data_IF_989269511222
#
_entry.id   IF_989269511222
#
_cell.length_a   1.000
_cell.length_b   1.000
_cell.length_c   1.000
_cell.angle_alpha   90.00
_cell.angle_beta   90.00
_cell.angle_gamma   90.00
#
_symmetry.space_group_name_H-M   'P 1'
#
loop_
_entity.id
_entity.type
_entity.pdbx_description
1 polymer ?
#
# COMPACT_ATOMS: atom_id res chain seq x y z
N UNK A 1 -22.01 -23.33 15.45
CA UNK A 1 -21.83 -24.15 14.40
C UNK A 1 -20.88 -23.98 13.61
N UNK A 2 -21.94 -23.17 12.67
CA UNK A 2 -21.22 -22.60 11.63
C UNK A 2 -19.97 -22.25 11.67
N UNK A 3 -19.74 -21.18 12.41
CA UNK A 3 -18.38 -20.42 12.78
C UNK A 3 -17.23 -21.73 12.93
N UNK A 4 -17.72 -22.01 13.72
CA UNK A 4 -16.87 -23.09 14.30
C UNK A 4 -16.21 -24.55 13.15
N UNK A 5 -17.38 -25.42 12.14
CA UNK A 5 -17.17 -25.23 11.09
C UNK A 5 -16.63 -24.89 10.05
N UNK A 6 -16.35 -23.32 9.68
CA UNK A 6 -15.56 -22.50 8.60
C UNK A 6 -14.28 -22.37 9.77
N UNK A 7 -13.85 -22.62 11.02
CA UNK A 7 -12.81 -22.33 11.44
C UNK A 7 -12.01 -23.46 11.12
N UNK A 8 -12.37 -24.80 10.96
CA UNK A 8 -11.78 -26.12 11.29
C UNK A 8 -11.56 -26.56 9.94
N UNK A 9 -12.74 -25.71 8.19
CA UNK A 9 -12.10 -26.04 7.23
C UNK A 9 -11.37 -24.80 6.45
N UNK A 10 -11.69 -23.64 6.84
CA UNK A 10 -10.28 -22.83 6.31
C UNK A 10 -9.61 -21.93 7.33
N UNK A 11 -9.11 -23.14 8.62
CA UNK A 11 -7.72 -22.80 9.40
C UNK A 11 -8.51 -21.66 10.58
N UNK A 12 -7.27 -21.49 11.10
CA UNK A 12 -7.10 -20.42 12.07
C UNK A 12 -5.87 -19.03 12.06
N UNK A 13 -6.38 -17.91 12.39
CA UNK A 13 -6.85 -17.35 12.71
C UNK A 13 -8.14 -16.66 12.61
N UNK A 14 -9.24 -16.42 12.49
CA UNK A 14 -10.63 -16.03 11.72
C UNK A 14 -10.83 -14.93 12.58
N UNK A 15 -11.46 -13.76 11.88
CA UNK A 15 -11.58 -12.63 12.31
C UNK A 15 -13.35 -12.84 11.91
N UNK A 16 -13.78 -11.99 13.08
CA UNK A 16 -15.32 -12.06 13.37
C UNK A 16 -15.68 -10.75 13.50
N UNK A 17 -16.65 -10.16 11.94
CA UNK A 17 -16.59 -8.84 11.85
C UNK A 17 -18.23 -8.92 11.67
N UNK A 18 -18.68 -7.52 12.03
CA UNK A 18 -20.30 -7.21 12.22
C UNK A 18 -20.67 -7.01 10.91
N UNK A 19 -22.04 -7.18 10.27
CA UNK A 19 -22.02 -7.05 8.92
C UNK A 19 -22.71 -5.80 8.81
N UNK A 20 -22.69 -4.87 9.69
CA UNK A 20 -23.40 -3.28 9.19
C UNK A 20 -22.72 -2.97 10.42
N UNK A 21 -21.43 -3.07 10.92
CA UNK A 21 -20.32 -2.42 11.83
C UNK A 21 -19.57 -1.38 10.59
N UNK A 22 -19.00 -0.29 10.82
CA UNK A 22 -18.02 0.39 10.46
C UNK A 22 -17.14 1.21 11.87
N UNK A 23 -15.72 1.71 10.82
CA UNK A 23 -14.15 2.01 11.95
C UNK A 23 -14.07 1.27 13.22
N UNK A 24 -14.07 -0.16 12.64
CA UNK A 24 -13.40 -0.93 13.68
C UNK A 24 -13.83 -1.47 14.73
N UNK A 25 -15.35 -1.18 15.09
CA UNK A 25 -16.17 -1.60 16.15
C UNK A 25 -16.48 -2.95 15.72
N UNK A 26 -16.71 -4.10 16.33
CA UNK A 26 -17.25 -5.38 16.35
C UNK A 26 -16.30 -6.24 15.33
N UNK A 27 -15.17 -5.65 15.56
CA UNK A 27 -14.06 -7.09 14.93
C UNK A 27 -13.55 -7.82 16.10
N UNK A 28 -13.65 -9.59 16.51
CA UNK A 28 -12.51 -9.79 17.17
C UNK A 28 -12.15 -11.06 16.03
N UNK A 29 -10.60 -11.42 16.55
CA UNK A 29 -9.90 -12.20 16.06
C UNK A 29 -9.64 -13.52 16.80
N UNK A 30 -10.46 -14.62 16.72
CA UNK A 30 -10.12 -15.82 17.33
C UNK A 30 -9.01 -16.77 16.61
N UNK A 31 -8.11 -16.94 17.68
CA UNK A 31 -6.71 -17.67 17.54
C UNK A 31 -6.01 -18.92 17.78
N UNK A 32 -7.67 -19.57 18.44
CA UNK A 32 -7.79 -20.71 18.93
C UNK A 32 -9.04 -20.88 18.54
N UNK A 33 -9.46 -22.33 18.84
CA UNK A 33 -10.72 -22.94 18.46
C UNK A 33 -11.17 -22.98 19.63
N UNK A 34 -11.17 -23.27 20.60
CA UNK A 34 -11.53 -22.94 21.93
C UNK A 34 -12.11 -21.65 22.84
N UNK A 35 -11.46 -20.45 22.02
CA UNK A 35 -12.01 -19.27 21.80
C UNK A 35 -13.32 -18.56 20.53
N UNK A 36 -13.25 -19.39 19.87
CA UNK A 36 -14.47 -18.87 18.75
C UNK A 36 -15.71 -19.15 19.18
N UNK A 37 -16.43 -19.89 19.64
CA UNK A 37 -17.83 -19.40 20.20
C UNK A 37 -17.84 -18.41 21.12
N UNK A 38 -17.36 -18.03 22.06
CA UNK A 38 -17.36 -16.68 22.96
C UNK A 38 -16.70 -15.42 22.25
N UNK A 39 -16.00 -15.61 21.45
CA UNK A 39 -15.58 -14.44 20.18
C UNK A 39 -16.75 -13.64 19.78
N UNK A 40 -17.45 -14.99 19.03
CA UNK A 40 -18.62 -14.70 18.29
C UNK A 40 -19.72 -14.22 18.89
N UNK A 41 -20.12 -14.82 20.08
CA UNK A 41 -21.32 -14.70 20.83
C UNK A 41 -21.13 -13.07 20.98
N UNK A 42 -19.62 -12.37 21.53
CA UNK A 42 -19.24 -11.28 21.98
C UNK A 42 -19.58 -10.38 21.00
N UNK A 43 -19.16 -10.82 19.76
CA UNK A 43 -19.40 -9.60 18.45
C UNK A 43 -20.82 -9.66 18.45
N UNK A 44 -21.56 -10.43 18.42
CA UNK A 44 -23.22 -10.44 18.37
C UNK A 44 -23.78 -9.45 19.17
N UNK A 45 -22.89 -9.57 20.55
CA UNK A 45 -24.14 -8.28 21.98
C UNK A 45 -23.18 -7.19 21.09
N UNK A 46 -22.20 -7.13 20.83
CA UNK A 46 -21.01 -5.49 20.39
C UNK A 46 -22.12 -5.06 19.19
N UNK A 47 -22.44 -5.81 18.46
CA UNK A 47 -23.41 -5.58 17.11
C UNK A 47 -24.17 -5.19 17.74
N UNK A 48 -25.16 -5.93 18.36
CA UNK A 48 -26.76 -5.31 18.53
C UNK A 48 -26.58 -4.67 19.55
N UNK A 49 -25.90 -4.27 20.25
CA UNK A 49 -25.72 -3.43 20.66
C UNK A 49 -25.64 -1.56 20.46
N UNK A 50 -24.29 -1.58 19.11
CA UNK A 50 -24.30 -0.57 18.75
C UNK A 50 -25.17 -0.47 17.17
N UNK A 51 -25.60 -1.34 16.99
CA UNK A 51 -26.17 -1.25 15.60
C UNK A 51 -27.96 -1.70 15.23
N UNK A 52 -28.15 -1.94 16.77
CA UNK A 52 -29.82 -2.84 16.70
C UNK A 52 -29.76 -3.97 16.06
N UNK A 53 -28.82 -4.69 15.46
CA UNK A 53 -28.23 -6.10 14.71
C UNK A 53 -27.19 -6.55 15.02
N UNK A 54 -27.44 -7.96 15.19
CA UNK A 54 -26.39 -9.32 15.32
C UNK A 54 -26.07 -9.79 14.41
N UNK A 55 -26.36 -9.17 13.38
CA UNK A 55 -25.99 -10.00 12.33
C UNK A 55 -23.75 -10.11 12.07
N UNK A 56 -23.31 -11.12 12.38
CA UNK A 56 -22.07 -11.11 11.98
C UNK A 56 -21.44 -11.91 10.76
N UNK A 57 -20.66 -11.75 9.92
CA UNK A 57 -19.78 -12.55 9.27
C UNK A 57 -18.30 -13.36 9.37
N UNK A 58 -17.61 -13.97 9.12
CA UNK A 58 -16.66 -14.64 9.30
C UNK A 58 -15.77 -14.87 8.11
N UNK A 59 -14.07 -14.35 8.61
CA UNK A 59 -13.44 -14.37 7.26
C UNK A 59 -12.11 -15.04 7.80
N UNK A 60 -11.12 -15.25 6.91
CA UNK A 60 -9.89 -16.07 7.94
C UNK A 60 -9.04 -14.68 7.95
N UNK A 61 -8.31 -14.59 9.43
CA UNK A 61 -7.53 -13.17 9.23
C UNK A 61 -6.30 -13.51 8.94
N UNK A 62 -5.70 -13.19 8.43
CA UNK A 62 -4.57 -12.86 8.07
C UNK A 62 -3.75 -11.68 9.10
N UNK A 63 -2.82 -12.77 9.78
CA UNK A 63 -1.74 -12.14 10.47
C UNK A 63 -0.40 -11.79 9.65
N UNK A 64 0.30 -10.61 10.32
CA UNK A 64 1.35 -9.87 9.58
C UNK A 64 1.07 -9.83 8.24
N UNK A 65 0.12 -9.66 7.08
CA UNK A 65 0.22 -10.00 5.80
C UNK A 65 0.95 -8.43 5.15
N UNK A 66 1.36 -8.82 3.94
CA UNK A 66 1.55 -7.75 3.12
C UNK A 66 0.67 -7.43 2.37
N UNK A 67 0.68 -6.61 1.79
CA UNK A 67 0.07 -5.57 0.93
C UNK A 67 0.80 -5.69 -0.76
N UNK A 68 0.17 -5.94 -1.50
CA UNK A 68 0.86 -6.18 -3.08
C UNK A 68 -0.17 -6.10 -3.47
N UNK A 69 -0.37 -5.18 -5.08
CA UNK A 69 -0.53 -4.79 -6.16
C UNK A 69 -0.36 -4.90 -7.19
N UNK A 70 -0.85 -5.22 -8.06
CA UNK A 70 -0.61 -4.86 -9.30
C UNK A 70 -1.73 -4.10 -10.44
N UNK A 71 -0.77 -3.33 -11.29
CA UNK A 71 -1.05 -2.41 -12.18
C UNK A 71 -1.46 -2.64 -13.50
N UNK A 72 -2.81 -2.51 -14.01
CA UNK A 72 -3.29 -2.70 -14.86
C UNK A 72 -3.52 -1.57 -15.93
N UNK A 73 -3.34 -1.47 -17.19
CA UNK A 73 -3.89 -0.61 -18.20
C UNK A 73 -4.67 -1.56 -19.52
N UNK A 74 -6.04 -1.21 -19.84
CA UNK A 74 -6.70 -1.55 -20.62
C UNK A 74 -7.68 -0.66 -21.57
N UNK A 75 -7.58 -0.96 -22.61
CA UNK A 75 -7.97 -0.28 -23.48
C UNK A 75 -9.68 -0.52 -24.33
N UNK A 76 -10.42 0.26 -25.30
CA UNK A 76 -11.70 0.09 -25.27
C UNK A 76 -11.79 -1.06 -26.28
N UNK A 77 -11.30 -1.38 -26.71
CA UNK A 77 -10.24 -2.43 -27.93
C UNK A 77 -10.38 -4.10 -27.14
N UNK A 78 -10.58 -3.87 -25.73
CA UNK A 78 -10.93 -5.38 -24.42
C UNK A 78 -9.43 -5.54 -24.66
N UNK A 79 -8.34 -5.19 -24.86
CA UNK A 79 -6.84 -5.52 -23.98
C UNK A 79 -6.45 -5.37 -22.95
N UNK A 80 -6.09 -5.90 -21.91
CA UNK A 80 -5.31 -6.06 -20.33
C UNK A 80 -4.40 -6.42 -20.14
N UNK A 81 -3.32 -5.53 -19.67
CA UNK A 81 -2.19 -5.61 -19.61
C UNK A 81 -1.79 -5.09 -18.57
N UNK A 82 -0.89 -6.21 -17.04
CA UNK A 82 -0.34 -5.94 -16.24
C UNK A 82 0.59 -5.21 -16.22
N UNK A 83 1.06 -3.82 -15.80
CA UNK A 83 2.73 -3.77 -16.04
C UNK A 83 3.50 -4.13 -14.96
N UNK A 84 3.02 -4.88 -14.41
CA UNK A 84 3.82 -4.87 -13.16
C UNK A 84 3.69 -5.33 -11.72
N UNK A 85 3.95 -5.58 -10.42
CA UNK A 85 3.42 -5.62 -8.74
C UNK A 85 4.29 -4.29 -8.08
N UNK A 86 3.64 -4.03 -7.01
CA UNK A 86 4.36 -3.18 -6.04
C UNK A 86 4.40 -3.45 -4.54
N UNK A 87 4.87 -3.39 -3.83
CA UNK A 87 4.96 -3.73 -2.14
C UNK A 87 4.10 -2.38 -1.97
N UNK A 88 3.63 -2.33 -0.74
CA UNK A 88 2.89 -1.31 -0.41
C UNK A 88 2.67 -1.39 1.32
N UNK A 89 3.19 -2.27 1.73
CA UNK A 89 2.94 -3.11 2.97
C UNK A 89 3.39 -2.36 4.05
N UNK A 90 4.61 -1.13 4.09
CA UNK A 90 4.77 -0.11 4.96
C UNK A 90 3.70 1.10 4.95
N UNK A 91 2.88 0.61 6.09
CA UNK A 91 1.71 1.45 6.53
C UNK A 91 1.61 1.72 7.87
N UNK A 92 0.77 3.13 8.24
CA UNK A 92 0.48 3.19 9.36
C UNK A 92 -1.10 2.96 9.41
N UNK A 93 -2.12 2.65 10.32
CA UNK A 93 -3.65 2.33 10.39
C UNK A 93 -4.10 2.53 9.09
N UNK A 94 -3.24 1.23 8.51
CA UNK A 94 -3.65 0.83 6.55
C UNK A 94 -3.82 2.53 5.54
N UNK A 95 -2.98 3.15 6.25
CA UNK A 95 -2.24 4.26 4.92
C UNK A 95 -1.15 4.06 4.67
N UNK A 96 -0.90 3.83 3.20
CA UNK A 96 0.38 3.24 2.40
C UNK A 96 1.43 4.91 3.22
N UNK A 97 2.19 4.31 3.47
CA UNK A 97 3.36 5.60 3.10
C UNK A 97 5.09 5.35 2.44
N UNK A 98 5.24 4.18 1.99
CA UNK A 98 5.99 3.73 1.41
C UNK A 98 5.96 2.55 0.38
N UNK A 99 6.06 2.58 -0.51
CA UNK A 99 5.63 1.81 -1.73
C UNK A 99 7.27 1.24 -2.35
N UNK A 100 6.99 0.48 -2.89
CA UNK A 100 8.37 -0.11 -3.65
C UNK A 100 7.80 -0.57 -4.70
N UNK A 101 8.78 -0.98 -6.18
CA UNK A 101 8.38 -1.45 -7.55
C UNK A 101 9.65 -2.10 -8.06
N UNK A 102 9.68 -3.32 -7.99
CA UNK A 102 8.47 -4.61 -8.51
C UNK A 102 8.22 -4.64 -6.89
N UNK A 103 7.44 -5.17 -6.14
CA UNK A 103 7.47 -6.05 -4.78
C UNK A 103 8.59 -6.91 -4.60
N UNK A 104 9.57 -6.90 -3.89
CA UNK A 104 10.71 -7.74 -4.02
C UNK A 104 10.81 -9.33 -3.24
N UNK A 105 10.06 -9.43 -2.93
CA UNK A 105 9.59 -10.73 -2.11
C UNK A 105 9.14 -11.77 -3.09
N UNK A 106 7.99 -11.84 -3.75
CA UNK A 106 7.41 -12.12 -4.87
C UNK A 106 8.11 -13.19 -5.05
N UNK A 107 7.52 -15.04 -4.97
CA UNK A 107 8.18 -15.81 -5.67
C UNK A 107 7.74 -15.76 -7.21
N UNK A 108 8.64 -16.18 -8.52
CA UNK A 108 7.92 -16.37 -9.52
C UNK A 108 6.19 -16.91 -9.54
N UNK A 109 6.23 -17.59 -9.31
CA UNK A 109 4.63 -18.65 -9.26
C UNK A 109 3.79 -17.80 -8.70
N UNK A 110 4.03 -16.89 -7.20
CA UNK A 110 3.11 -15.91 -7.03
C UNK A 110 2.70 -14.60 -7.54
N UNK A 111 3.94 -14.31 -8.42
CA UNK A 111 4.02 -13.08 -8.81
C UNK A 111 3.09 -13.56 -10.27
N UNK A 112 3.07 -14.44 -10.79
CA UNK A 112 2.24 -14.82 -12.09
C UNK A 112 0.73 -15.44 -11.46
N UNK A 113 0.67 -15.59 -10.96
CA UNK A 113 -1.03 -15.68 -10.20
C UNK A 113 -1.44 -14.16 -9.97
N UNK A 114 -1.12 -13.59 -9.65
CA UNK A 114 -1.26 -11.67 -8.62
C UNK A 114 -1.18 -11.37 -10.29
N UNK A 115 -0.92 -11.58 -11.48
CA UNK A 115 -1.15 -10.77 -12.61
C UNK A 115 -1.51 -11.95 -13.51
N UNK A 116 -2.24 -12.94 -13.57
CA UNK A 116 -3.20 -13.60 -13.84
C UNK A 116 -4.32 -13.46 -13.28
N UNK A 117 -4.52 -13.11 -11.99
CA UNK A 117 -5.80 -12.91 -11.03
C UNK A 117 -6.12 -11.60 -11.45
N UNK A 118 -5.19 -10.43 -11.70
CA UNK A 118 -5.51 -9.03 -11.63
C UNK A 118 -5.91 -8.89 -13.56
N UNK A 119 -5.25 -9.32 -14.55
CA UNK A 119 -5.83 -9.38 -15.50
C UNK A 119 -7.02 -9.78 -15.71
N UNK A 120 -7.67 -11.25 -15.33
CA UNK A 120 -8.47 -11.62 -15.55
C UNK A 120 -10.05 -11.15 -14.29
N UNK A 121 -9.71 -10.54 -13.61
CA UNK A 121 -10.40 -9.17 -12.97
C UNK A 121 -11.31 -8.46 -14.02
N UNK A 122 -10.09 -7.89 -14.35
CA UNK A 122 -10.12 -6.37 -15.43
C UNK A 122 -11.00 -7.31 -16.50
N UNK A 123 -10.76 -8.21 -17.76
CA UNK A 123 -10.52 -8.06 -18.63
C UNK A 123 -12.75 -8.78 -18.24
N UNK A 124 -13.10 -9.66 -17.46
CA UNK A 124 -14.49 -10.22 -16.99
C UNK A 124 -15.12 -8.91 -16.77
N UNK A 125 -14.66 -7.97 -15.93
CA UNK A 125 -15.09 -6.58 -15.53
C UNK A 125 -15.57 -5.22 -16.59
N UNK A 126 -14.88 -5.93 -17.85
CA UNK A 126 -14.81 -4.54 -19.34
C UNK A 126 -14.01 -3.53 -18.85
N UNK A 127 -13.19 -4.12 -18.16
CA UNK A 127 -12.43 -2.62 -17.23
C UNK A 127 -11.94 -1.97 -18.39
N UNK A 128 -11.61 -0.35 -18.36
CA UNK A 128 -11.11 0.59 -19.24
C UNK A 128 -10.68 1.73 -18.41
N UNK A 129 -8.71 2.06 -18.69
CA UNK A 129 -8.12 2.85 -18.81
C UNK A 129 -6.78 2.52 -17.25
N UNK A 130 -6.61 3.08 -16.92
CA UNK A 130 -5.41 2.44 -15.14
C UNK A 130 -6.37 2.28 -14.00
N UNK A 131 -5.92 1.10 -13.76
CA UNK A 131 -6.76 0.65 -12.19
C UNK A 131 -5.75 -0.75 -11.62
N UNK A 132 -5.70 -0.59 -10.17
CA UNK A 132 -5.27 -1.76 -9.54
C UNK A 132 -5.65 -2.72 -8.96
N UNK A 133 -5.11 -3.97 -8.97
CA UNK A 133 -5.99 -4.91 -8.26
C UNK A 133 -4.73 -4.63 -7.10
N UNK A 134 -5.48 -5.16 -5.91
CA UNK A 134 -5.18 -5.13 -4.63
C UNK A 134 -4.75 -6.68 -3.95
N UNK A 135 -3.93 -7.21 -3.44
CA UNK A 135 -4.07 -8.34 -2.49
C UNK A 135 -3.01 -8.38 -1.52
N UNK A 136 -3.71 -8.98 -0.56
CA UNK A 136 -3.15 -9.58 1.04
C UNK A 136 -2.27 -10.99 0.63
N UNK A 137 -0.27 -10.86 1.07
CA UNK A 137 -0.08 -12.08 0.88
C UNK A 137 0.14 -12.32 2.25
N UNK A 138 -0.23 -13.77 2.41
CA UNK A 138 -0.40 -14.13 4.04
C UNK A 138 1.53 -14.81 4.07
N UNK A 139 1.74 -15.09 5.39
CA UNK A 139 2.97 -15.48 5.70
C UNK A 139 3.36 -17.27 5.21
N UNK A 140 2.24 -17.80 4.71
CA UNK A 140 2.13 -19.23 4.49
C UNK A 140 2.39 -19.02 2.67
N UNK A 141 2.24 -17.76 2.33
CA UNK A 141 1.92 -17.99 0.80
C UNK A 141 1.04 -17.54 0.12
N UNK A 142 -0.51 -17.94 0.64
CA UNK A 142 -1.41 -17.54 0.47
C UNK A 142 -1.61 -16.08 0.04
N UNK A 143 -2.51 -16.09 -1.29
CA UNK A 143 -2.85 -14.72 -2.12
C UNK A 143 -4.26 -14.56 -1.75
N UNK A 144 -4.54 -13.41 -1.24
CA UNK A 144 -6.45 -13.72 -0.88
C UNK A 144 -6.37 -12.27 -1.56
N UNK A 145 -7.38 -12.26 -2.53
CA UNK A 145 -8.02 -10.82 -3.32
C UNK A 145 -8.62 -9.99 -2.39
N UNK A 146 -7.99 -8.64 -2.32
CA UNK A 146 -8.25 -7.32 -1.37
C UNK A 146 -9.87 -6.44 -2.08
N UNK A 147 -9.79 -5.81 -3.10
CA UNK A 147 -10.16 -4.51 -3.88
C UNK A 147 -9.36 -4.22 -5.07
N UNK A 148 -10.63 -3.73 -5.90
CA UNK A 148 -9.76 -2.94 -7.31
C UNK A 148 -9.94 -1.70 -7.21
N UNK A 149 -9.34 -0.83 -6.88
CA UNK A 149 -8.93 0.73 -7.20
C UNK A 149 -8.90 0.86 -8.79
N UNK A 150 -10.14 1.59 -9.56
CA UNK A 150 -10.83 1.90 -10.56
C UNK A 150 -10.28 3.23 -10.60
N UNK A 151 -8.75 3.30 -10.59
CA UNK A 151 -8.29 4.78 -10.59
C UNK A 151 -6.75 4.47 -10.64
N UNK A 152 -6.56 5.56 -11.15
CA UNK A 152 -4.76 5.89 -11.29
C UNK A 152 -4.27 6.19 -9.12
N UNK A 153 -3.68 5.43 -9.09
CA UNK A 153 -3.24 5.37 -7.37
C UNK A 153 -1.83 6.39 -7.44
N UNK A 154 -2.06 6.66 -6.23
CA UNK A 154 -0.68 7.94 -5.79
C UNK A 154 0.80 7.34 -6.07
N UNK A 155 0.66 6.42 -5.74
CA UNK A 155 2.33 5.26 -6.19
C UNK A 155 2.58 4.42 -7.55
N UNK A 156 1.96 5.37 -8.11
CA UNK A 156 1.95 5.37 -9.85
C UNK A 156 3.56 5.16 -9.99
N UNK A 157 3.77 6.44 -10.00
CA UNK A 157 5.37 6.88 -9.89
C UNK A 157 6.52 5.23 -10.19
N UNK A 158 6.40 4.79 -8.75
CA UNK A 158 7.21 3.90 -8.93
C UNK A 158 6.68 2.42 -9.97
N UNK A 159 5.69 2.13 -10.60
CA UNK A 159 5.45 1.38 -11.58
C UNK A 159 6.16 1.99 -12.85
N UNK A 160 5.99 3.53 -13.13
CA UNK A 160 6.62 4.29 -14.60
C UNK A 160 8.25 3.93 -14.62
N UNK A 161 8.55 4.40 -13.58
CA UNK A 161 9.91 4.53 -13.19
C UNK A 161 10.35 3.16 -13.52
N UNK A 162 9.95 2.03 -13.29
CA UNK A 162 10.19 0.69 -13.45
C UNK A 162 9.94 0.35 -14.39
N UNK A 163 8.93 0.64 -15.46
CA UNK A 163 8.38 0.31 -17.00
C UNK A 163 9.07 0.94 -18.04
N UNK A 164 9.35 2.58 -17.91
CA UNK A 164 9.60 4.07 -18.21
C UNK A 164 8.00 4.10 -18.98
N UNK A 165 6.66 3.52 -18.56
CA UNK A 165 5.83 3.97 -19.51
C UNK A 165 4.90 4.52 -18.38
N UNK A 166 4.61 5.99 -19.45
CA UNK A 166 3.85 7.29 -18.52
C UNK A 166 2.56 7.12 -18.51
N UNK A 167 1.92 6.38 -17.30
CA UNK A 167 0.39 6.25 -16.76
C UNK A 167 -0.18 7.05 -16.85
N UNK A 168 -0.22 8.39 -16.83
CA UNK A 168 -1.18 9.45 -17.21
C UNK A 168 -1.32 9.94 -18.48
N UNK A 169 0.00 9.58 -19.46
CA UNK A 169 -0.64 9.76 -20.72
C UNK A 169 -1.12 8.48 -21.46
N UNK A 170 -0.48 7.39 -21.01
CA UNK A 170 -1.80 6.00 -21.40
C UNK A 170 -3.08 6.27 -20.87
N UNK A 171 -3.52 6.52 -20.13
CA UNK A 171 -4.86 6.78 -19.67
C UNK A 171 -5.36 7.88 -20.78
N UNK A 172 -5.36 9.02 -20.60
CA UNK A 172 -5.42 9.72 -21.70
C UNK A 172 -5.46 9.72 -23.41
N UNK A 173 -4.72 8.70 -23.33
CA UNK A 173 -4.57 7.57 -24.99
C UNK A 173 -5.57 6.90 -25.16
N UNK A 174 -5.97 6.15 -23.95
CA UNK A 174 -6.91 4.95 -23.90
C UNK A 174 -8.76 6.21 -23.89
N UNK A 175 -8.52 7.18 -23.30
CA UNK A 175 -9.86 8.02 -23.14
C UNK A 175 -10.06 8.04 -24.73
N UNK A 176 -8.98 8.47 -25.42
CA UNK A 176 -8.86 9.41 -26.56
C UNK A 176 -9.66 7.88 -27.87
N UNK A 177 -9.73 6.13 -26.97
CA UNK A 177 -9.70 5.36 -27.92
C UNK A 177 -8.79 4.78 -28.52
N UNK A 178 -7.78 5.46 -28.38
CA UNK A 178 -6.24 5.15 -28.92
C UNK A 178 -6.32 3.53 -28.29
N UNK A 179 -5.33 2.45 -29.15
CA UNK A 179 -4.92 1.28 -28.59
C UNK A 179 -3.89 1.34 -27.63
N UNK A 180 -3.70 0.64 -26.39
CA UNK A 180 -2.38 0.53 -25.44
C UNK A 180 -1.27 0.52 -26.50
N UNK A 181 -0.13 1.56 -25.95
CA UNK A 181 1.21 1.11 -26.22
C UNK A 181 1.63 0.03 -26.41
N UNK A 182 1.62 -0.62 -25.80
CA UNK A 182 2.37 -1.80 -25.29
C UNK A 182 1.09 -3.58 -25.16
N UNK A 183 1.94 -4.27 -25.13
CA UNK A 183 0.82 -5.98 -25.74
C UNK A 183 1.58 -6.28 -24.50
N UNK A 184 2.28 -6.59 -24.01
CA UNK A 184 2.78 -7.63 -22.88
C UNK A 184 3.26 -6.77 -21.96
N UNK A 185 3.54 -7.46 -20.03
CA UNK A 185 3.53 -7.16 -19.17
C UNK A 185 5.39 -6.96 -20.07
N UNK A 186 5.81 -5.38 -19.07
CA UNK A 186 7.24 -5.26 -19.38
C UNK A 186 8.24 -6.02 -18.66
N UNK A 187 9.49 -6.14 -18.85
CA UNK A 187 10.49 -6.58 -17.75
C UNK A 187 11.18 -5.29 -16.75
N UNK A 188 10.55 -5.31 -15.51
CA UNK A 188 11.26 -3.88 -14.46
C UNK A 188 12.67 -3.34 -14.74
N UNK A 189 12.75 -3.07 -15.38
CA UNK A 189 14.44 -2.02 -15.38
C UNK A 189 14.81 -1.00 -13.63
N UNK A 190 15.17 -2.06 -13.07
CA UNK A 190 15.59 -1.99 -11.91
C UNK A 190 14.30 -1.73 -10.87
N UNK A 191 14.78 -1.13 -9.50
CA UNK A 191 13.86 -0.96 -7.92
C UNK A 191 13.56 0.57 -7.98
N UNK A 192 12.46 1.05 -7.84
CA UNK A 192 12.02 1.97 -7.37
C UNK A 192 11.27 2.04 -5.83
N UNK A 193 11.48 3.08 -5.06
CA UNK A 193 10.78 3.25 -3.87
C UNK A 193 10.29 4.57 -3.60
N UNK A 194 9.00 4.88 -3.59
CA UNK A 194 8.35 5.92 -3.41
C UNK A 194 8.48 5.91 -1.68
N UNK A 195 8.94 7.66 -1.22
CA UNK A 195 7.97 7.92 0.35
C UNK A 195 7.29 8.99 -0.06
N UNK A 196 5.97 8.55 0.88
CA UNK A 196 4.87 10.31 0.68
C UNK A 196 5.56 11.11 1.75
N UNK A 197 5.69 12.52 1.45
CA UNK A 197 5.87 13.07 2.52
C UNK A 197 4.80 13.96 2.77
N UNK A 198 4.34 13.81 4.02
CA UNK A 198 3.34 14.04 4.93
C UNK A 198 3.69 15.36 5.81
N UNK A 199 2.65 16.70 6.05
CA UNK A 199 2.91 17.25 7.14
C UNK A 199 2.36 16.89 8.37
N UNK A 200 3.33 15.54 8.96
CA UNK A 200 2.53 15.25 10.24
C UNK A 200 4.22 15.37 11.02
N UNK A 201 3.63 15.18 12.57
CA UNK A 201 4.18 14.95 13.75
C UNK A 201 4.73 13.53 14.16
N UNK A 202 5.63 12.77 13.84
CA UNK A 202 5.76 11.60 14.18
C UNK A 202 5.82 11.87 15.69
N UNK A 203 6.84 12.35 16.00
CA UNK A 203 6.93 12.52 17.40
C UNK A 203 5.62 12.83 18.23
N UNK A 204 4.63 13.50 18.01
CA UNK A 204 3.22 13.47 18.25
C UNK A 204 2.61 13.07 17.94
N UNK A 205 2.46 11.58 17.62
CA UNK A 205 1.66 10.50 17.32
C UNK A 205 0.94 11.19 15.62
N UNK A 206 2.11 11.48 15.49
CA UNK A 206 1.63 12.01 13.64
C UNK A 206 0.83 12.77 13.07
N UNK A 207 0.14 13.83 14.16
CA UNK A 207 -0.66 14.76 14.28
C UNK A 207 -0.46 15.54 12.89
N UNK A 208 -1.56 15.63 12.13
CA UNK A 208 -1.28 16.87 11.05
C UNK A 208 -0.88 18.21 11.75
N UNK A 209 0.13 19.03 10.76
CA UNK A 209 0.40 20.26 11.55
C UNK A 209 0.58 21.35 10.22
N UNK A 210 -0.60 21.87 10.23
CA UNK A 210 -1.13 22.66 8.91
C UNK A 210 -0.19 24.19 9.48
N UNK A 211 0.08 24.90 8.68
CA UNK A 211 0.93 26.06 8.59
C UNK A 211 1.43 26.62 7.62
N UNK A 212 2.39 27.90 7.65
CA UNK A 212 3.26 27.75 6.24
C UNK A 212 4.47 27.25 6.17
N UNK A 213 4.90 27.09 5.21
CA UNK A 213 6.06 25.99 4.87
C UNK A 213 7.19 26.92 4.72
N UNK A 214 7.99 27.24 5.26
CA UNK A 214 9.16 28.34 5.24
C UNK A 214 10.33 28.04 4.65
N UNK A 215 10.83 26.93 4.55
CA UNK A 215 12.01 26.14 2.80
C UNK A 215 10.75 24.77 2.94
N UNK A 216 11.14 24.67 1.60
CA UNK A 216 11.28 23.49 0.92
C UNK A 216 12.12 23.45 -0.28
N UNK A 217 13.00 21.78 0.12
CA UNK A 217 14.67 22.32 -0.75
C UNK A 217 14.37 20.78 -0.78
N UNK A 218 14.09 20.31 -1.77
CA UNK A 218 13.72 18.85 -2.73
C UNK A 218 15.17 18.27 -3.00
N UNK A 219 15.43 16.93 -2.53
CA UNK A 219 16.63 16.51 -3.06
C UNK A 219 16.40 16.56 -4.94
N UNK A 220 17.28 16.40 -5.06
CA UNK A 220 17.79 16.24 -6.93
C UNK A 220 18.75 14.85 -7.48
N UNK A 221 19.60 14.89 -8.54
CA UNK A 221 20.17 14.30 -9.14
C UNK A 221 19.83 12.94 -9.78
N UNK A 222 21.00 12.22 -9.83
CA UNK A 222 20.50 10.50 -10.79
C UNK A 222 19.63 9.57 -9.82
N UNK A 223 18.10 8.83 -10.93
CA UNK A 223 17.55 8.41 -10.17
C UNK A 223 16.31 9.11 -8.77
N UNK A 224 16.35 10.68 -8.56
CA UNK A 224 15.68 11.31 -8.07
C UNK A 224 14.45 12.28 -8.71
N UNK A 225 13.20 11.59 -8.48
CA UNK A 225 11.83 12.52 -8.98
C UNK A 225 11.60 12.78 -7.95
N UNK A 226 10.61 14.03 -8.10
CA UNK A 226 10.09 14.53 -6.90
C UNK A 226 8.65 15.31 -7.29
N UNK A 227 7.12 14.56 -7.56
CA UNK A 227 5.91 14.90 -7.15
C UNK A 227 5.19 15.77 -6.28
N UNK A 228 5.74 17.37 -6.44
CA UNK A 228 5.07 18.56 -4.92
C UNK A 228 3.85 18.92 -5.65
N UNK A 229 3.13 19.23 -4.56
CA UNK A 229 2.33 20.23 -5.00
C UNK A 229 2.62 21.91 -3.93
N UNK A 230 3.41 21.44 -3.50
CA UNK A 230 3.56 23.05 -2.20
C UNK A 230 5.09 23.38 -2.82
N UNK A 231 4.94 24.33 -2.63
CA UNK A 231 6.47 25.02 -2.27
C UNK A 231 6.74 26.35 -1.55
N UNK A 232 8.01 26.63 -0.74
CA UNK A 232 8.54 27.28 -0.19
C UNK A 232 6.78 28.62 0.17
N UNK A 233 6.52 29.15 1.20
CA UNK A 233 5.44 30.10 1.21
C UNK A 233 4.38 29.81 0.90
N UNK A 234 4.15 28.42 0.74
CA UNK A 234 2.82 28.19 0.62
C UNK A 234 1.95 27.43 1.74
N UNK A 235 0.68 27.79 1.76
CA UNK A 235 -0.23 27.62 3.64
C UNK A 235 -0.35 26.28 3.44
N UNK A 236 -0.68 25.49 4.11
CA UNK A 236 -0.92 23.88 4.51
C UNK A 236 -2.27 23.88 5.46
N UNK A 237 -3.00 23.59 4.45
CA UNK A 237 -4.65 23.82 5.60
C UNK A 237 -5.03 22.66 6.21
N UNK A 238 -5.46 22.34 7.49
CA UNK A 238 -5.56 21.15 8.27
C UNK A 238 -7.16 20.89 7.88
N UNK A 239 -7.37 21.10 6.82
CA UNK A 239 -8.97 20.61 5.83
C UNK A 239 -8.89 19.57 5.03
N UNK A 240 -7.52 19.74 4.37
CA UNK A 240 -7.29 18.73 3.48
C UNK A 240 -5.64 17.17 3.39
N UNK A 241 -6.17 16.59 3.02
CA UNK A 241 -4.83 15.22 2.77
C UNK A 241 -3.73 15.86 3.55
N UNK A 242 -3.04 15.61 4.54
CA UNK A 242 -1.37 15.86 4.86
C UNK A 242 -0.47 16.55 4.27
N UNK A 243 -0.37 15.56 2.83
CA UNK A 243 0.59 15.13 1.34
C UNK A 243 1.00 16.30 1.10
N UNK A 244 2.24 16.30 0.91
CA UNK A 244 2.67 17.78 0.61
C UNK A 244 3.63 17.26 -0.67
N UNK A 245 4.57 16.37 -1.04
CA UNK A 245 5.02 15.97 -1.61
C UNK A 245 5.09 14.67 -1.98
N UNK A 246 5.76 13.62 -3.09
CA UNK A 246 5.95 12.73 -2.97
C UNK A 246 7.49 12.23 -3.58
N UNK A 247 8.90 11.49 -3.12
CA UNK A 247 9.84 11.22 -3.40
C UNK A 247 9.89 9.80 -3.98
N UNK A 248 10.19 9.91 -5.13
CA UNK A 248 10.65 8.67 -5.66
C UNK A 248 11.72 8.47 -6.41
N UNK A 249 12.51 7.52 -5.64
CA UNK A 249 14.06 6.96 -5.85
C UNK A 249 13.89 5.13 -6.59
N UNK A 250 15.09 5.64 -7.75
CA UNK A 250 15.20 4.32 -8.61
C UNK A 250 16.38 3.93 -8.61
N UNK A 251 16.74 2.93 -8.34
CA UNK A 251 18.56 2.25 -8.74
C UNK A 251 18.35 1.19 -9.60
N UNK A 252 19.34 0.57 -10.23
CA UNK A 252 19.71 -0.69 -10.61
C UNK A 252 19.17 -1.84 -9.80
N UNK A 253 19.33 -1.67 -8.94
CA UNK A 253 18.89 -2.91 -7.79
C UNK A 253 18.28 -2.26 -6.59
N UNK A 254 17.37 -2.81 -5.64
CA UNK A 254 16.61 -2.54 -4.82
C UNK A 254 17.99 -1.89 -3.72
N UNK A 255 19.32 -2.34 -3.13
CA UNK A 255 20.24 -1.86 -2.44
C UNK A 255 20.43 -0.63 -3.19
N UNK A 256 20.88 -0.59 -4.16
CA UNK A 256 21.03 1.37 -5.00
C UNK A 256 19.87 2.20 -4.71
N UNK A 257 19.12 2.19 -4.98
CA UNK A 257 17.87 2.42 -4.49
C UNK A 257 17.50 3.03 -3.06
N UNK A 258 17.73 2.33 -2.01
CA UNK A 258 18.10 2.17 -0.60
C UNK A 258 19.34 3.53 -0.48
N UNK A 259 20.56 3.22 -1.13
CA UNK A 259 21.62 3.71 -1.25
C UNK A 259 21.58 5.25 -1.20
N UNK A 260 20.45 5.69 -2.43
CA UNK A 260 20.32 6.79 -3.12
C UNK A 260 18.74 7.47 -1.96
N UNK A 261 18.34 6.68 -2.01
CA UNK A 261 17.33 7.02 -0.64
C UNK A 261 17.70 7.49 0.28
N UNK A 262 18.82 7.32 0.96
CA UNK A 262 19.53 7.61 2.32
C UNK A 262 19.90 8.78 2.15
N UNK A 263 20.37 9.57 0.82
CA UNK A 263 21.07 11.03 0.60
C UNK A 263 20.24 11.49 0.16
N UNK A 264 19.24 11.15 -0.59
CA UNK A 264 17.59 12.31 -1.05
C UNK A 264 17.05 12.44 0.26
N UNK A 265 16.26 11.62 0.70
CA UNK A 265 15.98 11.80 2.74
C UNK A 265 17.06 12.78 3.41
N UNK A 266 18.06 12.76 3.71
CA UNK A 266 19.24 13.74 4.11
C UNK A 266 19.11 14.82 3.70
N UNK A 267 19.25 14.74 2.43
CA UNK A 267 19.14 16.46 1.76
C UNK A 267 17.73 16.80 2.16
N UNK A 268 16.47 16.05 1.52
CA UNK A 268 15.15 16.89 1.63
C UNK A 268 14.86 17.80 2.91
N UNK A 269 14.86 19.32 2.99
CA UNK A 269 14.61 19.78 3.84
C UNK A 269 13.12 20.51 4.11
N UNK A 270 12.34 20.91 4.88
CA UNK A 270 11.04 21.15 5.19
C UNK A 270 11.03 21.98 6.75
N UNK A 271 10.82 23.19 6.39
CA UNK A 271 10.59 24.31 7.63
C UNK A 271 9.23 25.00 7.40
N UNK A 272 9.10 25.03 8.95
CA UNK A 272 7.91 25.86 9.16
C UNK A 272 6.49 25.06 9.17
N UNK A 273 6.93 23.96 9.08
CA UNK A 273 5.37 22.84 9.35
C UNK A 273 6.25 21.33 9.82
N UNK A 274 5.90 20.50 11.07
CA UNK A 274 6.98 19.60 11.33
C UNK A 274 6.87 18.64 9.99
N UNK A 275 6.75 17.33 9.18
CA UNK A 275 7.19 16.37 8.48
C UNK A 275 7.31 14.87 9.12
N UNK A 276 6.97 13.83 7.97
CA UNK A 276 7.37 12.68 8.32
C UNK A 276 8.90 12.22 7.59
N UNK A 277 9.60 13.12 7.23
CA UNK A 277 11.16 13.31 6.56
C UNK A 277 11.89 12.46 7.96
N UNK A 278 12.00 12.81 9.72
CA UNK A 278 12.07 11.74 10.14
C UNK A 278 12.43 10.25 10.63
N UNK A 279 10.89 9.85 10.37
CA UNK A 279 10.01 9.15 10.42
C UNK A 279 10.88 8.13 9.05
N UNK A 280 10.96 8.67 7.87
CA UNK A 280 11.31 8.10 6.74
C UNK A 280 12.75 7.93 6.80
N UNK A 281 13.55 8.92 7.23
CA UNK A 281 15.27 8.38 7.77
C UNK A 281 15.50 7.11 9.02
N UNK A 282 14.81 7.25 9.49
CA UNK A 282 14.12 6.10 10.54
C UNK A 282 14.27 4.64 10.24
N UNK A 283 13.34 4.71 9.54
CA UNK A 283 12.89 3.44 8.77
C UNK A 283 14.09 2.84 7.87
N UNK A 284 15.01 3.88 7.16
CA UNK A 284 15.97 3.47 6.16
C UNK A 284 17.15 2.83 6.84
N UNK A 285 17.23 3.24 8.55
CA UNK A 285 18.09 2.62 9.01
C UNK A 285 18.06 1.20 9.91
N UNK A 286 16.33 0.91 9.93
CA UNK A 286 16.01 -0.66 10.51
C UNK A 286 16.31 -1.80 9.43
N UNK A 287 17.02 -2.82 9.75
CA UNK A 287 16.75 -3.82 9.39
C UNK A 287 15.84 -4.80 9.06
N UNK A 288 15.07 -4.53 9.56
CA UNK A 288 13.73 -5.12 8.44
C UNK A 288 13.20 -4.35 7.21
N UNK A 289 13.58 -3.29 6.95
CA UNK A 289 12.92 -2.81 5.90
C UNK A 289 14.08 -2.70 5.30
N UNK A 290 15.48 -2.64 5.94
CA UNK A 290 16.74 -2.13 4.59
C UNK A 290 16.93 -4.35 3.98
N UNK A 291 16.22 -4.89 4.52
CA UNK A 291 16.69 -6.20 3.95
C UNK A 291 17.97 -6.90 4.80
N UNK A 292 19.14 -6.08 5.65
CA UNK A 292 20.08 -7.12 5.31
C UNK A 292 19.82 -8.65 6.12
N UNK A 293 19.03 -8.83 6.93
CA UNK A 293 18.59 -9.73 7.06
C UNK A 293 17.57 -10.32 6.79
N UNK A 294 17.16 -10.17 5.47
CA UNK A 294 15.74 -10.41 5.30
C UNK A 294 14.66 -9.27 5.18
N UNK A 295 13.70 -8.75 4.18
CA UNK A 295 12.83 -7.87 4.91
C UNK A 295 11.36 -8.64 5.33
N UNK A 296 11.24 -8.07 6.04
CA UNK A 296 10.39 -8.35 7.36
C UNK A 296 9.28 -7.16 7.66
N UNK A 297 8.84 -6.56 6.68
CA UNK A 297 8.10 -5.72 6.89
C UNK A 297 6.21 -6.03 6.25
N UNK A 298 5.40 -5.49 7.35
CA UNK A 298 4.18 -6.33 6.66
C UNK A 298 3.20 -5.11 7.09
N UNK A 299 2.19 -5.02 6.79
CA UNK A 299 1.03 -3.94 6.92
C UNK A 299 0.97 -3.42 8.14
N UNK A 300 1.05 -3.69 9.87
CA UNK A 300 1.18 -3.52 11.43
C UNK A 300 2.87 -3.36 11.72
N UNK A 301 3.74 -3.61 10.80
CA UNK A 301 4.93 -3.58 11.34
C UNK A 301 5.44 -2.25 11.98
N UNK A 302 4.67 -1.18 11.84
CA UNK A 302 5.15 0.13 12.55
C UNK A 302 4.75 0.36 13.69
N UNK A 303 3.15 -0.20 14.15
CA UNK A 303 2.62 -0.26 15.32
C UNK A 303 2.85 -1.11 16.38
N UNK A 304 3.39 -2.86 15.61
CA UNK A 304 3.75 -3.71 16.29
C UNK A 304 5.29 -3.97 16.43
N UNK A 305 5.87 -3.69 15.85
CA UNK A 305 7.36 -3.57 16.17
C UNK A 305 8.15 -2.30 15.77
N UNK A 306 8.19 -1.60 14.93
CA UNK A 306 8.99 -0.17 14.66
C UNK A 306 8.57 0.70 15.74
N UNK A 307 7.72 0.74 16.39
CA UNK A 307 7.12 1.75 17.44
C UNK A 307 8.25 1.42 18.36
N UNK A 308 8.19 0.20 18.88
CA UNK A 308 9.29 -0.24 20.19
C UNK A 308 10.37 -0.22 20.12
N UNK A 309 11.17 0.21 18.59
CA UNK A 309 12.74 0.77 18.70
C UNK A 309 13.04 2.07 18.60
N UNK A 310 12.04 3.33 18.56
CA UNK A 310 11.95 4.57 18.20
C UNK A 310 12.17 4.87 19.76
#
# INVERSE_FOLDING_TARGET
AEVLAFAEQHGLPIAIKAAFGGGGRGLKVAWRMDEVAELYESAVREATAAFGRGECFVEQFLDRPRHVEAQVLADTQGHVVVLGTRDCSLQRRNQKLVEEAPAPFLEEAQRQRIHEAARAICAEAGYVGAGTVEFLLARDGQISFLEVNTRLQVEHPVTEETTGIDLVVEQLRIADGLPLTLRETPAPRGHSIEFRINAEDPGRGYLPTPGTIAAFEVPGGPGVRVDSGVCAGASVSGLFDSMLAKLVVTGATREQALARARRALAEFRIEGVASVLPFHRAVLQDRDFSGEEGFHVHTRWIETVFAQRM
#
